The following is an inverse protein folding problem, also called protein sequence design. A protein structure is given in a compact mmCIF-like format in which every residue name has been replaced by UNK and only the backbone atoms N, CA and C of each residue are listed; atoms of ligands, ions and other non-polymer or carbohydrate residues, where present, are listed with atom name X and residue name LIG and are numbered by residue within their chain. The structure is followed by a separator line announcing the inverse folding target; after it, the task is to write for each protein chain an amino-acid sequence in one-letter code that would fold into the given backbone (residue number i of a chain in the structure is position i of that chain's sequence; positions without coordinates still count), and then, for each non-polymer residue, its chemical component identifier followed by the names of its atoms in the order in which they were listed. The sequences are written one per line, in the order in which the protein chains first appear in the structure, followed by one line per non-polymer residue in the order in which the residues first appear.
data_IF_175935325634
#
_entry.id   IF_175935325634
#
_cell.length_a   1.000
_cell.length_b   1.000
_cell.length_c   1.000
_cell.angle_alpha   90.00
_cell.angle_beta   90.00
_cell.angle_gamma   90.00
#
_symmetry.space_group_name_H-M   'P 1'
#
loop_
_entity.id
_entity.type
_entity.pdbx_description
1 polymer ?
#
# COMPACT_ATOMS: atom_id res chain seq x y z
N UNK A 1 2.60 19.12 -7.43
CA UNK A 1 2.20 17.75 -8.13
C UNK A 1 2.58 17.12 -9.48
N UNK A 2 3.25 16.43 -8.89
CA UNK A 2 3.79 15.27 -10.71
C UNK A 2 2.83 13.79 -10.53
N UNK A 3 2.87 12.94 -12.04
CA UNK A 3 2.44 12.35 -11.80
C UNK A 3 3.93 11.23 -12.15
N UNK A 4 3.96 9.52 -11.84
CA UNK A 4 5.06 8.50 -12.14
C UNK A 4 5.15 8.19 -13.72
N UNK A 5 4.17 8.83 -14.36
CA UNK A 5 4.46 8.34 -15.73
C UNK A 5 5.12 7.45 -16.50
N UNK A 6 5.54 6.54 -17.06
CA UNK A 6 6.43 5.53 -17.68
C UNK A 6 5.80 4.65 -18.87
N UNK A 7 5.60 5.44 -20.22
CA UNK A 7 4.74 4.77 -21.23
C UNK A 7 5.89 3.41 -21.70
N UNK A 8 5.21 2.57 -21.92
CA UNK A 8 4.07 2.20 -21.81
C UNK A 8 3.22 1.46 -20.91
N UNK A 9 4.62 1.41 -19.57
CA UNK A 9 4.74 0.66 -18.77
C UNK A 9 3.79 0.53 -17.48
N UNK A 10 3.57 1.86 -17.32
CA UNK A 10 2.75 2.61 -15.73
C UNK A 10 1.91 3.47 -16.56
N UNK A 11 1.27 3.66 -17.49
CA UNK A 11 0.83 4.91 -18.24
C UNK A 11 -0.98 5.56 -17.57
N UNK A 12 -1.18 3.92 -16.94
CA UNK A 12 -2.48 4.37 -16.26
C UNK A 12 -2.69 3.95 -15.04
N UNK A 13 -1.79 3.10 -14.48
CA UNK A 13 -1.43 2.35 -13.16
C UNK A 13 -0.23 4.03 -12.32
N UNK A 14 0.26 4.78 -13.04
CA UNK A 14 0.91 5.46 -12.10
C UNK A 14 0.36 6.64 -11.07
N UNK A 15 1.34 6.12 -10.03
CA UNK A 15 0.15 7.47 -9.06
C UNK A 15 0.95 8.34 -9.07
N UNK A 16 0.16 9.59 -8.59
CA UNK A 16 0.83 11.07 -8.40
C UNK A 16 1.65 10.85 -6.97
N UNK A 17 2.61 12.06 -7.29
CA UNK A 17 3.91 12.49 -6.36
C UNK A 17 2.93 13.73 -6.17
N UNK A 18 2.97 14.31 -4.73
CA UNK A 18 2.66 15.37 -3.85
C UNK A 18 4.59 15.29 -3.15
N UNK A 19 5.62 16.35 -3.74
CA UNK A 19 6.43 16.65 -3.31
C UNK A 19 6.65 18.20 -2.86
N UNK A 20 6.94 18.92 -2.07
CA UNK A 20 7.58 20.22 -2.00
C UNK A 20 8.47 20.94 -2.92
N UNK A 21 8.52 21.59 -3.13
CA UNK A 21 9.34 22.53 -4.20
C UNK A 21 10.44 23.18 -3.12
N UNK A 22 11.93 22.89 -3.45
CA UNK A 22 12.72 23.71 -3.09
C UNK A 22 13.57 24.90 -4.12
N UNK A 23 13.22 26.01 -3.34
CA UNK A 23 13.75 27.31 -4.66
C UNK A 23 14.62 27.98 -3.85
N UNK A 24 15.94 28.38 -4.39
CA UNK A 24 17.01 29.29 -4.38
C UNK A 24 17.31 29.99 -5.47
N UNK A 25 17.07 31.19 -5.23
CA UNK A 25 16.82 32.00 -6.27
C UNK A 25 15.98 32.17 -7.36
N UNK A 26 16.01 31.59 -8.38
CA UNK A 26 15.83 31.51 -9.61
C UNK A 26 15.68 30.06 -10.19
N UNK A 27 16.38 28.88 -8.81
CA UNK A 27 15.88 27.91 -9.50
C UNK A 27 15.44 27.12 -8.69
N UNK A 28 14.41 25.84 -9.21
CA UNK A 28 13.21 25.39 -8.49
C UNK A 28 14.03 23.46 -8.73
N UNK A 29 13.52 22.92 -7.86
CA UNK A 29 13.66 21.26 -7.34
C UNK A 29 13.34 20.69 -6.60
N UNK A 30 13.45 19.10 -7.06
CA UNK A 30 12.74 18.32 -5.92
C UNK A 30 14.21 17.03 -5.90
N UNK A 31 14.77 17.88 -4.69
CA UNK A 31 15.93 17.45 -5.05
C UNK A 31 16.32 15.42 -4.09
N UNK A 32 14.97 15.42 -3.46
CA UNK A 32 14.71 14.06 -3.09
C UNK A 32 13.26 13.39 -3.32
N UNK A 33 12.86 12.08 -3.06
CA UNK A 33 11.75 11.45 -3.22
C UNK A 33 11.54 11.00 -1.91
N UNK A 34 10.27 11.96 -1.03
CA UNK A 34 10.10 11.11 0.36
C UNK A 34 8.85 11.18 0.37
N UNK A 35 8.65 9.40 0.83
CA UNK A 35 7.40 8.70 0.91
C UNK A 35 5.92 9.76 1.30
N UNK A 36 6.80 10.17 3.00
CA UNK A 36 5.86 10.93 3.59
C UNK A 36 6.31 12.02 4.21
N UNK A 37 5.92 13.82 4.29
CA UNK A 37 6.36 14.35 4.81
C UNK A 37 5.45 15.43 5.48
N UNK A 38 5.73 15.72 6.50
CA UNK A 38 4.84 17.64 7.19
C UNK A 38 4.94 18.51 5.62
N UNK A 39 3.66 18.58 5.46
CA UNK A 39 2.96 19.44 4.90
C UNK A 39 3.29 21.15 5.23
N UNK A 40 3.40 21.16 6.77
CA UNK A 40 3.49 22.60 7.57
C UNK A 40 4.63 22.94 7.45
N UNK A 41 5.85 21.53 7.68
CA UNK A 41 7.42 22.02 7.94
C UNK A 41 7.86 21.88 6.42
N UNK A 42 7.61 20.74 5.46
CA UNK A 42 7.87 20.87 4.09
C UNK A 42 9.35 19.97 4.57
N UNK A 43 9.42 18.68 5.34
CA UNK A 43 10.63 18.18 5.91
C UNK A 43 9.69 16.77 5.50
N UNK A 44 10.79 15.71 5.23
CA UNK A 44 10.67 14.06 5.64
C UNK A 44 10.18 13.72 6.78
N UNK A 45 9.21 12.99 6.86
CA UNK A 45 8.82 12.76 8.30
C UNK A 45 8.61 11.10 8.08
N UNK A 46 9.64 10.32 9.08
CA UNK A 46 9.07 8.77 9.57
C UNK A 46 7.94 8.72 9.89
N UNK A 47 6.96 8.32 9.27
CA UNK A 47 5.33 7.77 9.56
C UNK A 47 5.02 6.76 10.38
N UNK A 48 6.04 5.91 10.90
CA UNK A 48 6.12 4.54 11.19
C UNK A 48 6.56 4.96 12.39
N UNK A 49 7.20 6.35 12.97
CA UNK A 49 8.40 6.43 13.95
C UNK A 49 7.50 6.29 15.52
N UNK A 50 5.75 5.96 15.48
CA UNK A 50 5.32 5.89 16.58
C UNK A 50 4.51 4.74 16.66
N UNK A 51 4.48 4.38 15.59
CA UNK A 51 3.42 2.78 15.25
C UNK A 51 3.93 1.82 16.28
N UNK A 52 3.78 0.95 16.36
CA UNK A 52 3.97 -0.58 17.06
C UNK A 52 4.15 -1.68 16.13
N UNK A 53 4.62 -2.07 15.65
CA UNK A 53 4.59 -3.36 14.41
C UNK A 53 3.65 -4.98 15.26
N UNK A 54 3.12 -5.21 14.48
CA UNK A 54 1.77 -6.33 15.04
C UNK A 54 2.86 -6.80 14.15
N UNK A 55 3.58 -8.50 15.42
CA UNK A 55 4.08 -9.74 14.69
C UNK A 55 3.51 -10.87 14.00
N UNK A 56 3.83 -11.45 12.85
CA UNK A 56 2.96 -12.43 12.35
C UNK A 56 2.23 -13.08 12.91
N UNK A 57 3.08 -13.60 14.22
CA UNK A 57 2.51 -15.05 15.12
C UNK A 57 1.07 -13.91 16.09
N UNK A 58 0.52 -13.00 15.51
CA UNK A 58 -0.60 -12.13 15.95
C UNK A 58 -1.52 -12.24 15.28
N UNK A 59 -1.45 -12.66 13.57
CA UNK A 59 -2.29 -12.23 12.31
C UNK A 59 -2.91 -13.63 11.94
N UNK A 60 -4.03 -13.72 11.65
CA UNK A 60 -4.60 -14.36 11.03
C UNK A 60 -4.77 -14.71 9.68
N UNK A 61 -4.56 -15.80 8.93
CA UNK A 61 -4.60 -16.03 7.54
C UNK A 61 -5.39 -17.06 7.50
N UNK A 62 -5.69 -16.74 5.64
CA UNK A 62 -6.36 -18.53 5.54
C UNK A 62 -4.96 -19.02 4.32
N UNK A 63 -5.20 -20.46 4.57
CA UNK A 63 -4.13 -21.18 3.98
C UNK A 63 -3.31 -20.92 2.86
N UNK A 64 -3.74 -20.22 2.31
CA UNK A 64 -3.33 -19.44 1.00
C UNK A 64 -2.35 -18.53 0.81
N UNK A 65 -2.06 -17.91 2.36
CA UNK A 65 -0.91 -17.02 3.02
C UNK A 65 -0.02 -17.92 2.49
N UNK A 66 1.10 -17.95 1.82
CA UNK A 66 2.59 -18.36 2.00
C UNK A 66 3.13 -17.21 2.85
N UNK A 67 4.20 -17.73 3.56
CA UNK A 67 5.48 -17.12 4.31
C UNK A 67 7.04 -17.41 3.97
N UNK A 68 7.29 -16.10 3.00
CA UNK A 68 8.95 -16.17 2.89
C UNK A 68 9.72 -15.10 3.27
N UNK A 69 10.63 -15.47 3.91
CA UNK A 69 11.35 -14.33 4.69
C UNK A 69 10.68 -13.46 5.36
N UNK A 70 10.24 -13.60 6.33
CA UNK A 70 9.29 -12.83 7.53
C UNK A 70 8.08 -12.13 6.52
N UNK A 71 7.84 -12.19 5.05
CA UNK A 71 6.55 -11.61 4.57
C UNK A 71 5.43 -12.67 4.04
N UNK A 72 4.64 -12.08 3.85
CA UNK A 72 3.62 -12.82 3.53
C UNK A 72 2.94 -12.74 2.14
N UNK A 73 2.70 -13.47 1.12
CA UNK A 73 2.43 -12.98 0.08
C UNK A 73 1.21 -14.45 -0.88
N UNK A 74 0.19 -13.74 -1.02
CA UNK A 74 -0.77 -14.87 -1.54
C UNK A 74 -0.97 -14.24 -3.06
N UNK A 75 -1.24 -14.78 -3.81
CA UNK A 75 -2.52 -14.47 -5.31
C UNK A 75 -3.60 -15.22 -5.56
N UNK A 76 -4.36 -15.91 -4.22
CA UNK A 76 -5.56 -16.57 -4.67
C UNK A 76 -6.39 -15.77 -4.19
N UNK A 77 -7.52 -15.64 -5.22
CA UNK A 77 -8.68 -14.91 -4.88
C UNK A 77 -9.25 -15.16 -3.31
N UNK A 78 -9.34 -14.03 -2.75
CA UNK A 78 -10.36 -14.24 -1.93
C UNK A 78 -9.63 -14.86 -0.82
N UNK A 79 -8.39 -15.10 -0.62
CA UNK A 79 -7.52 -15.28 0.58
C UNK A 79 -7.39 -13.62 1.14
N UNK A 80 -7.58 -14.15 2.50
CA UNK A 80 -7.39 -13.19 3.59
C UNK A 80 -6.82 -13.21 4.70
N UNK A 81 -5.98 -11.92 5.25
CA UNK A 81 -5.07 -11.99 6.46
C UNK A 81 -5.99 -10.77 7.25
N UNK A 82 -6.47 -11.45 8.03
CA UNK A 82 -7.22 -11.17 9.47
C UNK A 82 -6.09 -10.31 10.93
N UNK A 83 -6.48 -8.77 11.03
CA UNK A 83 -5.52 -8.26 12.15
C UNK A 83 -5.81 -7.41 13.32
N UNK A 84 -6.45 -8.12 14.32
CA UNK A 84 -6.78 -7.05 15.78
C UNK A 84 -6.06 -6.52 16.34
N UNK A 85 -6.22 -5.51 16.70
CA UNK A 85 -5.41 -4.80 17.21
C UNK A 85 -6.72 -3.23 18.13
N UNK A 86 -5.60 -2.90 18.47
CA UNK A 86 -6.54 -1.77 19.72
C UNK A 86 -5.74 -0.35 19.02
N UNK A 87 -6.16 0.36 18.79
CA UNK A 87 -5.51 1.64 18.32
C UNK A 87 -6.42 2.70 17.30
N UNK A 88 -5.70 3.52 16.85
CA UNK A 88 -6.55 4.80 15.75
C UNK A 88 -6.72 4.45 14.42
N UNK A 89 -5.38 4.01 13.76
CA UNK A 89 -5.16 3.48 12.42
C UNK A 89 -4.10 2.58 12.05
N UNK A 90 -3.82 2.25 11.54
CA UNK A 90 -2.76 1.59 10.58
C UNK A 90 -1.78 1.95 9.52
N UNK A 91 -0.66 1.48 9.32
CA UNK A 91 0.05 0.99 8.12
C UNK A 91 0.80 -0.27 7.58
N UNK A 92 -0.11 -0.58 6.61
CA UNK A 92 0.81 -1.39 5.59
C UNK A 92 1.97 -1.10 4.93
N UNK A 93 2.75 -2.17 5.50
CA UNK A 93 3.94 -1.97 4.07
C UNK A 93 4.43 -3.67 3.57
N UNK A 94 4.27 -3.12 2.02
CA UNK A 94 4.51 -4.05 0.98
C UNK A 94 5.03 -3.92 0.35
N UNK A 95 5.74 -4.70 -0.72
CA UNK A 95 6.25 -4.99 -2.12
C UNK A 95 4.85 -4.73 -3.24
N UNK A 96 5.64 -3.89 -4.03
CA UNK A 96 4.88 -3.75 -5.13
C UNK A 96 5.94 -4.06 -6.52
N UNK A 97 5.45 -4.60 -7.34
CA UNK A 97 6.52 -5.48 -8.51
C UNK A 97 5.48 -5.67 -9.73
N UNK A 98 6.11 -6.01 -10.55
CA UNK A 98 5.52 -6.68 -12.24
C UNK A 98 4.37 -7.69 -11.57
N UNK A 99 4.16 -8.53 -10.83
CA UNK A 99 3.63 -9.79 -10.72
C UNK A 99 2.21 -9.26 -9.86
N UNK A 100 2.36 -7.81 -9.13
CA UNK A 100 1.24 -7.24 -7.69
C UNK A 100 0.30 -7.10 -8.99
N UNK A 101 -1.53 -7.38 -7.92
CA UNK A 101 -2.67 -7.46 -8.09
C UNK A 101 -3.19 -5.91 -6.86
N UNK A 102 -4.48 -6.16 -7.05
CA UNK A 102 -5.07 -5.61 -6.26
C UNK A 102 -5.57 -6.27 -4.53
N UNK A 103 -5.31 -5.34 -3.89
CA UNK A 103 -6.04 -5.80 -2.23
C UNK A 103 -7.03 -5.37 -2.20
N UNK A 104 -7.71 -5.55 -1.41
CA UNK A 104 -8.66 -5.12 -0.92
C UNK A 104 -8.67 -4.85 0.54
N UNK A 105 -8.54 -3.30 1.49
CA UNK A 105 -8.22 -3.37 2.63
C UNK A 105 -9.37 -2.72 3.38
N UNK A 106 -9.85 -3.36 4.63
CA UNK A 106 -10.90 -3.09 5.27
C UNK A 106 -10.81 -2.76 6.56
N UNK A 107 -11.19 -2.12 7.31
CA UNK A 107 -11.61 -1.72 8.70
C UNK A 107 -12.69 -2.02 9.43
N UNK A 108 -12.89 -3.11 10.45
CA UNK A 108 -13.72 -3.79 10.84
C UNK A 108 -13.91 -3.01 12.16
N UNK A 109 -15.06 -2.60 13.05
CA UNK A 109 -15.17 -2.40 14.14
C UNK A 109 -15.11 -3.50 15.23
N UNK A 110 -15.08 -2.95 16.72
CA UNK A 110 -15.74 -4.17 17.56
C UNK A 110 -16.68 -4.55 17.31
N UNK A 111 -18.00 -3.98 16.84
CA UNK A 111 -19.66 -4.95 16.32
C UNK A 111 -19.36 -5.70 14.85
N UNK A 112 -18.10 -5.81 14.78
CA UNK A 112 -17.57 -6.45 12.96
C UNK A 112 -18.26 -5.63 12.03
N UNK A 113 -19.28 -4.45 11.87
CA UNK A 113 -18.90 -3.42 10.81
C UNK A 113 -18.31 -2.84 10.11
N UNK A 114 -18.33 -2.75 8.86
CA UNK A 114 -17.20 -2.15 8.26
C UNK A 114 -17.21 -0.87 8.05
N UNK A 115 -16.01 0.19 8.89
CA UNK A 115 -16.00 1.23 8.99
C UNK A 115 -15.30 2.20 8.35
N UNK A 116 -14.05 1.19 7.33
CA UNK A 116 -13.38 1.38 6.13
C UNK A 116 -13.17 0.56 5.46
N UNK A 117 -13.17 0.74 4.11
CA UNK A 117 -12.76 0.21 2.60
C UNK A 117 -11.90 0.80 1.48
N UNK A 118 -10.94 0.10 1.18
CA UNK A 118 -10.25 0.67 0.11
C UNK A 118 -9.52 -0.44 -0.85
N UNK A 119 -9.48 0.07 -2.14
CA UNK A 119 -8.92 -0.66 -3.28
C UNK A 119 -7.34 -0.26 -3.19
N UNK A 120 -6.54 -1.39 -2.91
CA UNK A 120 -5.39 -0.69 -3.05
C UNK A 120 -4.13 -1.62 -4.25
N UNK A 121 -3.28 -0.67 -5.01
CA UNK A 121 -2.52 -1.12 -5.70
C UNK A 121 -1.31 -1.59 -5.46
N UNK A 122 -1.17 -2.92 -5.42
CA UNK A 122 0.02 -3.03 -5.50
C UNK A 122 1.43 -3.62 -6.70
N UNK A 123 0.76 -3.07 -8.01
CA UNK A 123 1.65 -3.05 -9.15
C UNK A 123 2.50 -2.15 -8.94
N UNK A 124 3.86 -2.33 -9.29
CA UNK A 124 4.75 -1.08 -10.39
C UNK A 124 5.51 -2.07 -11.54
N UNK A 125 6.22 -1.07 -11.94
CA UNK A 125 7.40 -1.55 -12.84
C UNK A 125 8.18 -1.92 -12.31
N UNK A 126 8.65 -1.33 -11.14
CA UNK A 126 9.65 -1.78 -10.61
C UNK A 126 9.51 -2.16 -9.33
N UNK A 127 9.99 -3.24 -8.62
CA UNK A 127 10.02 -3.11 -7.46
C UNK A 127 10.37 -2.27 -6.28
N UNK A 128 9.49 -2.53 -5.76
CA UNK A 128 9.34 -1.13 -4.17
C UNK A 128 8.93 -1.11 -3.26
N UNK A 129 9.21 -1.44 -2.14
CA UNK A 129 8.78 -1.54 -0.76
C UNK A 129 8.57 -0.20 -0.19
N UNK A 130 7.60 0.08 0.06
CA UNK A 130 7.14 1.05 0.69
C UNK A 130 5.83 0.96 1.49
N UNK A 131 4.79 1.88 2.19
CA UNK A 131 4.08 2.07 2.40
C UNK A 131 2.60 1.78 1.64
N UNK A 132 1.73 0.90 1.58
CA UNK A 132 0.94 1.07 0.47
C UNK A 132 -0.75 1.57 1.02
N UNK A 133 -0.93 1.34 1.94
CA UNK A 133 -1.81 2.49 2.40
C UNK A 133 -1.33 2.54 4.11
N UNK A 134 -1.62 4.04 4.82
CA UNK A 134 -2.48 4.34 5.56
C UNK A 134 -4.29 4.27 6.00
N UNK A 135 -4.37 3.67 7.08
CA UNK A 135 -5.92 3.62 6.95
C UNK A 135 -6.00 5.05 8.16
N UNK A 136 -7.90 5.80 7.79
CA UNK A 136 -7.91 6.81 7.79
C UNK A 136 -7.26 6.77 9.74
N UNK A 137 -7.56 7.73 10.01
CA UNK A 137 -7.27 7.95 12.02
C UNK A 137 -9.12 8.10 12.54
N UNK A 138 -9.10 6.86 12.85
CA UNK A 138 -10.35 6.81 13.74
C UNK A 138 -10.04 6.78 15.54
N UNK A 139 -11.15 6.80 15.87
CA UNK A 139 -11.14 7.38 18.02
C UNK A 139 -10.46 5.75 17.37
N UNK A 140 -9.95 5.94 19.05
CA UNK A 140 -9.21 4.83 19.78
C UNK A 140 -9.88 3.79 19.81
N UNK A 141 -9.49 2.67 19.57
CA UNK A 141 -11.22 1.40 19.50
C UNK A 141 -10.22 -0.05 19.38
N UNK A 142 -10.90 -1.22 19.71
CA UNK A 142 -10.77 -2.21 19.13
C UNK A 142 -10.93 -2.43 17.35
N UNK A 143 -10.07 -2.81 16.56
CA UNK A 143 -10.30 -3.20 15.50
C UNK A 143 -9.86 -4.02 14.81
N UNK A 144 -10.68 -4.67 13.41
CA UNK A 144 -9.85 -5.57 12.26
C UNK A 144 -9.42 -5.19 11.37
N UNK A 145 -8.29 -5.19 11.01
CA UNK A 145 -7.62 -4.67 9.63
C UNK A 145 -7.92 -6.36 8.79
N UNK A 146 -8.56 -5.87 7.91
CA UNK A 146 -8.68 -6.97 6.74
C UNK A 146 -8.06 -7.17 5.32
N UNK A 147 -7.18 -7.25 4.71
CA UNK A 147 -6.46 -7.49 3.98
C UNK A 147 -7.05 -8.90 2.80
N UNK A 148 -7.31 -7.93 1.57
CA UNK A 148 -7.99 -9.54 1.10
C UNK A 148 -7.28 -9.58 -0.56
N UNK A 149 -6.69 -10.54 -0.97
CA UNK A 149 -6.41 -10.43 -2.52
C UNK A 149 -7.68 -10.65 -3.57
N UNK A 150 -7.95 -9.65 -4.33
CA UNK A 150 -8.96 -9.48 -5.33
C UNK A 150 -9.13 -10.80 -6.45
N UNK A 151 -7.69 -11.06 -6.57
CA UNK A 151 -7.22 -11.76 -7.67
C UNK A 151 -7.50 -10.91 -9.07
N UNK A 152 -7.97 -9.64 -9.10
CA UNK A 152 -7.54 -8.66 -10.28
C UNK A 152 -6.47 -7.97 -10.12
N UNK A 153 -5.97 -8.04 -11.53
CA UNK A 153 -4.83 -7.74 -12.15
C UNK A 153 -4.65 -5.93 -12.55
N UNK A 154 -3.84 -5.03 -12.43
CA UNK A 154 -3.88 -3.97 -13.20
C UNK A 154 -3.22 -4.33 -14.58
N UNK A 155 -4.05 -4.00 -15.36
CA UNK A 155 -3.99 -4.77 -17.16
C UNK A 155 -4.76 -3.18 -18.11
N UNK A 156 -3.91 -2.90 -18.85
CA UNK A 156 -3.99 -1.41 -19.78
C UNK A 156 -3.86 -1.90 -21.27
N UNK A 157 -4.55 -1.79 -22.25
CA UNK A 157 -3.80 -1.59 -23.69
C UNK A 157 -3.42 0.05 -24.05
N UNK A 158 -2.61 0.17 -24.94
CA UNK A 158 -2.42 0.99 -25.71
C UNK A 158 -3.30 1.49 -27.40
N UNK A 159 -2.21 2.47 -27.91
CA UNK A 159 -3.19 2.86 -29.10
C UNK A 159 -3.09 1.25 -29.93
N UNK A 160 -1.88 0.84 -29.88
CA UNK A 160 -1.48 -0.24 -30.77
C UNK A 160 -1.93 -2.11 -30.43
N UNK A 161 -3.37 -1.40 -29.28
CA UNK A 161 -3.75 -2.65 -28.94
C UNK A 161 -2.48 -3.80 -28.02
N UNK A 162 -1.77 -3.34 -27.70
CA UNK A 162 -0.28 -4.27 -27.20
C UNK A 162 -0.86 -3.63 -25.61
N UNK A 163 -0.78 -5.12 -24.97
CA UNK A 163 -1.12 -5.84 -23.39
C UNK A 163 -0.16 -4.89 -22.46
N UNK A 164 -0.51 -3.87 -21.63
CA UNK A 164 0.66 -3.90 -20.83
C UNK A 164 0.13 -4.35 -18.84
N UNK A 165 0.70 -4.43 -17.98
CA UNK A 165 0.38 -3.88 -16.62
C UNK A 165 0.72 -5.54 -15.57
N UNK A 166 0.21 -6.15 -15.14
CA UNK A 166 0.48 -7.16 -14.09
C UNK A 166 0.51 -8.76 -14.83
N UNK A 167 1.39 -9.27 -14.79
CA UNK A 167 1.42 -10.81 -14.87
C UNK A 167 0.49 -11.57 -13.77
N UNK A 168 0.11 -11.08 -12.88
CA UNK A 168 0.18 -11.81 -11.94
C UNK A 168 -0.91 -11.16 -10.64
N UNK A 169 -1.81 -11.84 -9.66
CA UNK A 169 -2.54 -10.69 -9.06
C UNK A 169 -1.86 -11.22 -7.70
N UNK A 170 -0.70 -11.08 -7.11
CA UNK A 170 0.26 -11.49 -5.51
C UNK A 170 -0.41 -10.01 -4.93
N UNK A 171 -0.27 -9.82 -3.54
CA UNK A 171 -0.01 -9.06 -2.48
C UNK A 171 0.61 -9.60 -1.73
N UNK A 172 1.64 -8.60 -1.55
CA UNK A 172 3.04 -8.91 -0.96
C UNK A 172 2.71 -8.25 0.35
N UNK A 173 2.92 -8.78 1.99
CA UNK A 173 2.64 -8.00 2.82
C UNK A 173 4.22 -8.29 3.72
N UNK A 174 5.11 -7.32 3.86
CA UNK A 174 6.32 -7.32 5.01
C UNK A 174 6.11 -6.92 6.40
N UNK A 175 5.34 -6.19 6.75
CA UNK A 175 5.12 -5.59 8.08
C UNK A 175 4.01 -4.63 7.95
N UNK A 176 2.96 -4.70 9.46
CA UNK A 176 1.85 -4.13 9.39
C UNK A 176 2.39 -3.39 11.07
N UNK A 177 1.85 -1.76 10.93
CA UNK A 177 2.18 -0.94 12.54
C UNK A 177 0.47 -0.71 12.86
N UNK A 178 0.54 -0.34 13.90
CA UNK A 178 -1.25 0.28 14.61
C UNK A 178 -0.48 0.97 15.54
N UNK A 179 -1.05 2.32 15.50
CA UNK A 179 -0.87 3.53 16.38
C UNK A 179 -2.15 4.05 17.10
#
# INVERSE_FOLDING_TARGET
MGDRWSYPHQASAATYVWMPLQVDGTHISIPEYWQCWDINRLKPVDALRKGKQIPVSKMEFTPDWEQDNGRLLSNVKGSVLSIPFKGTHTAVIGESNPHSGYARVSLLDAKKDTVYVSLVDFYSKYPEKAIRIMTPEMPEDNYTLLIEVTGIMPVWTDKTKAVYGSDNSFVTVDSIYYF
#
